data_IF_076215465022
#
_entry.id   IF_076215465022
#
_cell.length_a   1.000
_cell.length_b   1.000
_cell.length_c   1.000
_cell.angle_alpha   90.00
_cell.angle_beta   90.00
_cell.angle_gamma   90.00
#
_symmetry.space_group_name_H-M   'P 1'
#
loop_
_entity.id
_entity.type
_entity.pdbx_description
1 polymer ?
#
# COMPACT_ATOMS: atom_id res chain seq x y z
N UNK A 1 -25.71 -25.21 -9.18
CA UNK A 1 -23.96 -25.53 -8.97
C UNK A 1 -23.98 -24.29 -8.06
N UNK A 2 -23.20 -24.87 -6.68
CA UNK A 2 -22.71 -23.72 -5.07
C UNK A 2 -21.45 -23.42 -6.25
N UNK A 3 -21.40 -21.94 -6.38
CA UNK A 3 -20.07 -21.34 -6.71
C UNK A 3 -18.93 -22.04 -6.01
N UNK A 4 -17.93 -22.40 -6.60
CA UNK A 4 -16.86 -22.70 -5.21
C UNK A 4 -16.00 -21.43 -4.66
N UNK A 5 -16.03 -21.22 -3.30
CA UNK A 5 -15.72 -19.98 -3.16
C UNK A 5 -14.08 -19.85 -3.41
N UNK A 6 -13.72 -19.22 -4.44
CA UNK A 6 -12.75 -19.11 -5.10
C UNK A 6 -12.11 -17.46 -4.76
N UNK A 7 -10.78 -17.12 -4.29
CA UNK A 7 -10.67 -16.18 -3.98
C UNK A 7 -8.74 -16.17 -5.27
N UNK A 8 -8.65 -15.57 -6.29
CA UNK A 8 -7.73 -14.82 -7.03
C UNK A 8 -6.73 -14.03 -5.70
N UNK A 9 -5.94 -14.51 -6.03
CA UNK A 9 -4.26 -13.14 -5.60
C UNK A 9 -3.29 -12.87 -6.84
N UNK A 10 -3.34 -11.76 -6.78
CA UNK A 10 -2.32 -10.72 -7.95
C UNK A 10 -1.30 -10.41 -7.01
N UNK A 11 -0.25 -11.37 -6.91
CA UNK A 11 0.82 -11.16 -5.85
C UNK A 11 2.18 -11.65 -6.32
N UNK A 12 3.31 -11.34 -5.93
CA UNK A 12 4.35 -11.46 -6.56
C UNK A 12 4.89 -12.98 -5.77
N UNK A 13 6.02 -13.50 -5.92
CA UNK A 13 6.31 -14.89 -5.93
C UNK A 13 5.92 -15.39 -4.46
N UNK A 14 5.57 -16.49 -4.73
CA UNK A 14 4.74 -17.09 -2.91
C UNK A 14 6.19 -17.65 -2.27
N UNK A 15 7.16 -18.22 -2.96
CA UNK A 15 8.25 -18.85 -2.39
C UNK A 15 9.44 -17.23 -1.71
N UNK A 16 8.80 -16.19 -2.17
CA UNK A 16 9.80 -14.95 -1.66
C UNK A 16 9.01 -14.10 -0.62
N UNK A 17 7.64 -14.63 -0.13
CA UNK A 17 6.74 -14.37 1.36
C UNK A 17 7.78 -14.73 2.58
N UNK A 18 7.60 -13.41 3.04
CA UNK A 18 7.80 -13.35 4.57
C UNK A 18 7.37 -13.63 5.26
N UNK A 19 7.04 -14.72 5.92
CA UNK A 19 6.02 -15.70 6.87
C UNK A 19 5.51 -14.42 7.33
N UNK A 20 6.56 -13.90 8.33
CA UNK A 20 6.17 -13.21 9.89
C UNK A 20 5.73 -11.53 9.46
N UNK A 21 5.75 -11.27 8.74
CA UNK A 21 5.64 -9.79 8.07
C UNK A 21 4.44 -9.88 6.92
N UNK A 22 4.47 -10.56 6.47
CA UNK A 22 3.84 -10.54 5.14
C UNK A 22 2.14 -10.46 5.39
N UNK A 23 1.28 -9.43 4.65
CA UNK A 23 -0.13 -8.96 5.25
C UNK A 23 -0.73 -9.73 3.83
N UNK A 24 -0.28 -9.91 2.55
CA UNK A 24 -0.95 -11.07 1.93
C UNK A 24 -1.52 -12.29 2.00
N UNK A 25 -0.27 -12.67 2.95
CA UNK A 25 0.20 -13.93 3.27
C UNK A 25 -1.41 -14.38 4.56
N UNK A 26 -1.07 -13.05 5.23
CA UNK A 26 -2.43 -13.84 6.31
C UNK A 26 -3.72 -12.92 5.84
N UNK A 27 -3.72 -12.41 4.83
CA UNK A 27 -5.60 -12.31 4.30
C UNK A 27 -5.63 -13.42 3.64
N UNK A 28 -4.87 -14.17 3.15
CA UNK A 28 -4.59 -15.40 2.12
C UNK A 28 -5.01 -16.92 3.13
N UNK A 29 -4.60 -16.82 4.84
CA UNK A 29 -4.51 -17.47 5.39
C UNK A 29 -6.23 -17.44 6.11
N UNK A 30 -6.36 -16.45 6.12
CA UNK A 30 -8.01 -15.93 7.08
C UNK A 30 -8.83 -16.64 5.52
N UNK A 31 -8.57 -16.11 4.20
CA UNK A 31 -9.62 -16.80 3.71
C UNK A 31 -9.64 -18.16 3.36
N UNK A 32 -8.63 -18.79 3.29
CA UNK A 32 -8.22 -20.25 3.35
C UNK A 32 -9.28 -20.61 4.37
N UNK A 33 -9.13 -20.38 5.88
CA UNK A 33 -9.90 -20.41 7.19
C UNK A 33 -11.58 -20.31 7.28
N UNK A 34 -11.81 -19.82 6.08
CA UNK A 34 -13.47 -19.12 5.52
C UNK A 34 -13.76 -20.13 4.69
N UNK A 35 -13.04 -21.33 4.36
CA UNK A 35 -13.94 -22.14 3.10
C UNK A 35 -13.17 -21.85 1.75
N UNK A 36 -12.06 -20.60 1.72
CA UNK A 36 -11.98 -20.24 0.27
C UNK A 36 -10.76 -20.75 -0.77
N UNK A 37 -10.77 -20.93 -1.66
CA UNK A 37 -9.69 -21.77 -2.55
C UNK A 37 -8.85 -20.68 -3.18
N UNK A 38 -7.51 -20.69 -2.66
CA UNK A 38 -6.53 -19.21 -2.87
C UNK A 38 -5.92 -19.89 -4.37
N UNK A 39 -5.89 -19.14 -5.18
CA UNK A 39 -5.31 -18.51 -6.43
C UNK A 39 -4.67 -18.03 -6.74
N UNK A 40 -3.44 -18.19 -6.66
CA UNK A 40 -2.10 -17.13 -6.97
C UNK A 40 -1.36 -17.15 -8.36
N UNK A 41 -1.44 -15.73 -8.58
CA UNK A 41 -0.78 -15.54 -9.87
C UNK A 41 0.23 -14.04 -9.99
N UNK A 42 0.76 -14.00 -10.86
CA UNK A 42 1.56 -12.50 -11.06
C UNK A 42 1.34 -12.46 -12.41
N UNK A 43 1.71 -10.55 -11.85
CA UNK A 43 1.02 -9.68 -13.31
C UNK A 43 1.21 -9.92 -14.36
N UNK A 44 2.43 -11.21 -14.87
CA UNK A 44 2.75 -11.26 -15.90
C UNK A 44 2.02 -13.06 -16.47
N UNK A 45 1.31 -13.63 -15.47
CA UNK A 45 0.95 -14.09 -15.89
C UNK A 45 -1.01 -14.34 -16.53
N UNK A 46 -1.37 -12.78 -16.30
CA UNK A 46 -2.37 -12.34 -16.92
C UNK A 46 -2.46 -12.34 -18.51
N UNK A 47 -3.96 -12.83 -19.76
CA UNK A 47 -3.84 -13.27 -20.72
C UNK A 47 -5.38 -12.41 -20.86
N UNK A 48 -5.26 -12.23 -21.65
CA UNK A 48 -7.21 -11.14 -22.88
C UNK A 48 -7.00 -12.43 -23.72
N UNK A 49 -8.27 -12.98 -24.00
CA UNK A 49 -8.29 -13.51 -24.92
C UNK A 49 -10.15 -14.15 -24.78
N UNK A 50 -10.46 -13.78 -26.34
CA UNK A 50 -11.68 -13.80 -26.36
C UNK A 50 -13.12 -13.08 -25.80
N UNK A 51 -12.40 -11.79 -25.13
CA UNK A 51 -13.34 -10.78 -24.72
C UNK A 51 -13.27 -11.72 -22.78
N UNK A 52 -12.24 -12.38 -22.42
CA UNK A 52 -12.15 -12.71 -21.26
C UNK A 52 -10.98 -12.73 -20.59
N UNK A 53 -10.77 -12.43 -19.40
CA UNK A 53 -9.34 -12.54 -18.88
C UNK A 53 -9.10 -13.57 -17.98
N UNK A 54 -7.57 -14.25 -18.18
CA UNK A 54 -7.26 -15.48 -17.60
C UNK A 54 -6.12 -15.44 -16.94
N UNK A 55 -5.56 -16.23 -16.28
CA UNK A 55 -4.17 -16.26 -15.77
C UNK A 55 -4.00 -17.88 -15.67
N UNK A 56 -2.63 -17.88 -15.47
CA UNK A 56 -1.31 -18.88 -15.25
C UNK A 56 -2.11 -19.11 -13.95
N UNK A 57 -2.76 -19.79 -12.76
CA UNK A 57 -3.00 -19.70 -11.32
C UNK A 57 -2.38 -21.15 -10.89
N UNK A 58 -1.37 -20.62 -10.01
CA UNK A 58 -0.97 -21.74 -8.82
C UNK A 58 -2.34 -21.78 -7.57
N UNK A 59 -2.78 -23.23 -7.30
CA UNK A 59 -3.65 -23.93 -6.29
C UNK A 59 -2.89 -23.60 -5.20
N UNK A 60 -3.19 -22.90 -4.07
CA UNK A 60 -2.07 -22.86 -3.24
C UNK A 60 -2.91 -22.94 -1.77
N UNK A 61 -2.32 -24.40 -1.11
CA UNK A 61 -2.60 -24.18 0.63
C UNK A 61 -1.42 -23.79 1.16
N UNK A 62 -1.97 -22.59 2.16
CA UNK A 62 -0.97 -22.45 2.84
C UNK A 62 -1.28 -23.16 4.63
N UNK A 63 -0.60 -23.06 5.37
CA UNK A 63 -0.11 -23.58 6.70
C UNK A 63 0.32 -22.92 7.66
N UNK A 64 0.67 -23.18 8.76
CA UNK A 64 1.27 -22.06 9.96
C UNK A 64 2.72 -22.62 9.99
N UNK A 65 3.64 -23.17 9.28
CA UNK A 65 4.78 -23.66 9.61
C UNK A 65 5.55 -22.31 8.83
N UNK A 66 6.81 -22.16 9.57
CA UNK A 66 8.06 -21.12 9.69
C UNK A 66 8.38 -21.45 7.77
N UNK A 67 8.89 -22.85 7.54
CA UNK A 67 9.72 -23.60 7.17
C UNK A 67 8.05 -24.29 6.13
N UNK A 68 8.25 -24.60 4.79
CA UNK A 68 7.52 -24.82 3.92
C UNK A 68 6.00 -24.59 4.37
N UNK A 69 5.49 -23.22 4.53
CA UNK A 69 3.94 -23.05 4.75
C UNK A 69 3.26 -22.57 3.96
N UNK A 70 3.44 -23.17 2.29
CA UNK A 70 2.57 -23.44 1.39
C UNK A 70 3.12 -24.95 0.83
N UNK A 71 1.45 -25.48 -0.26
CA UNK A 71 1.79 -26.43 -1.40
C UNK A 71 1.05 -25.87 -2.60
N UNK A 72 1.50 -25.95 -3.13
CA UNK A 72 1.52 -26.02 -4.74
C UNK A 72 0.11 -27.25 -4.55
N UNK A 73 -0.77 -27.06 -5.16
CA UNK A 73 -1.53 -28.18 -5.12
C UNK A 73 -2.02 -28.59 -6.53
N UNK A 74 -2.31 -27.38 -7.64
CA UNK A 74 -2.20 -27.66 -8.74
C UNK A 74 -1.73 -26.23 -9.54
N UNK A 75 -1.64 -26.64 -11.09
CA UNK A 75 -1.22 -25.13 -11.55
C UNK A 75 -2.10 -25.25 -13.19
N UNK A 76 -2.86 -24.18 -13.23
CA UNK A 76 -3.65 -23.97 -14.67
C UNK A 76 -4.02 -22.57 -15.21
N UNK A 77 -4.52 -22.90 -16.34
CA UNK A 77 -4.62 -21.44 -16.92
C UNK A 77 -6.70 -21.35 -16.40
N UNK A 78 -6.76 -19.88 -15.68
CA UNK A 78 -7.90 -19.93 -14.82
C UNK A 78 -8.98 -18.62 -15.50
N UNK A 79 -9.92 -18.46 -15.71
CA UNK A 79 -10.68 -17.58 -16.24
C UNK A 79 -10.86 -16.79 -14.93
N UNK A 80 -10.73 -15.43 -15.04
CA UNK A 80 -10.87 -14.53 -12.98
C UNK A 80 -12.00 -14.32 -13.10
N UNK A 81 -12.71 -14.72 -14.17
CA UNK A 81 -14.43 -14.08 -13.96
C UNK A 81 -15.24 -15.16 -13.00
N UNK A 82 -14.56 -16.33 -12.88
CA UNK A 82 -14.88 -17.18 -12.27
C UNK A 82 -14.54 -16.70 -10.81
N UNK A 83 -13.70 -16.64 -10.85
CA UNK A 83 -13.52 -15.85 -8.77
C UNK A 83 -14.20 -15.37 -7.91
N UNK A 84 -14.46 -15.10 -6.85
CA UNK A 84 -15.84 -14.54 -6.06
C UNK A 84 -14.63 -12.95 -5.91
N UNK A 85 -13.66 -12.96 -5.57
CA UNK A 85 -12.83 -12.06 -4.87
C UNK A 85 -11.29 -12.25 -5.90
N UNK A 86 -11.05 -10.75 -6.31
CA UNK A 86 -9.39 -10.44 -6.93
C UNK A 86 -9.05 -9.50 -5.84
N UNK A 87 -8.37 -10.21 -5.10
CA UNK A 87 -7.08 -9.25 -4.67
C UNK A 87 -5.67 -8.93 -5.36
N UNK A 88 -5.81 -7.38 -5.84
CA UNK A 88 -4.49 -6.67 -6.37
C UNK A 88 -3.51 -6.51 -5.02
N UNK A 89 -2.49 -7.61 -4.80
CA UNK A 89 -1.36 -7.25 -3.81
C UNK A 89 -0.39 -7.48 -3.99
N UNK A 90 0.74 -7.36 -5.50
CA UNK A 90 1.73 -7.38 -5.86
C UNK A 90 2.35 -5.70 -5.14
N UNK A 91 3.58 -5.90 -4.91
CA UNK A 91 4.47 -5.04 -4.62
C UNK A 91 4.42 -3.84 -5.40
N UNK A 92 4.41 -2.48 -5.33
CA UNK A 92 5.33 -1.72 -6.22
C UNK A 92 6.65 -2.23 -6.85
N UNK A 93 7.15 -1.47 -7.85
CA UNK A 93 6.77 -0.32 -8.74
C UNK A 93 5.58 0.27 -9.34
N UNK A 94 4.54 1.40 -8.85
CA UNK A 94 3.68 1.56 -9.52
C UNK A 94 4.40 2.46 -11.03
N UNK A 95 3.98 1.76 -12.10
CA UNK A 95 4.65 1.42 -13.55
C UNK A 95 3.68 1.29 -14.28
N UNK A 96 4.27 1.27 -15.45
CA UNK A 96 3.08 1.49 -16.98
C UNK A 96 2.69 -0.31 -16.81
N UNK A 97 3.70 -0.78 -16.10
CA UNK A 97 3.34 -2.27 -16.46
C UNK A 97 2.41 -3.18 -14.96
N UNK A 98 2.10 -2.56 -13.83
CA UNK A 98 1.30 -2.04 -12.74
C UNK A 98 0.02 -1.62 -13.22
N UNK A 99 -0.21 -0.45 -14.01
CA UNK A 99 -0.92 0.59 -14.64
C UNK A 99 -1.66 -0.85 -15.81
N UNK A 100 -0.97 -1.30 -16.63
CA UNK A 100 -1.48 -2.74 -17.30
C UNK A 100 -2.50 -4.02 -16.81
N UNK A 101 -1.45 -4.07 -15.68
CA UNK A 101 -2.37 -5.07 -15.19
C UNK A 101 -3.68 -4.56 -14.19
N UNK A 102 -3.85 -3.33 -14.15
CA UNK A 102 -5.34 -2.73 -13.80
C UNK A 102 -6.04 -3.04 -15.15
N UNK A 103 -5.65 -2.73 -15.95
CA UNK A 103 -7.07 -2.66 -17.32
C UNK A 103 -6.75 -3.84 -17.32
N UNK A 104 -6.40 -5.22 -17.63
CA UNK A 104 -6.63 -6.39 -17.22
C UNK A 104 -8.16 -6.78 -16.33
N UNK A 105 -7.73 -6.25 -15.66
CA UNK A 105 -8.23 -6.33 -14.05
C UNK A 105 -10.08 -5.48 -14.04
N UNK A 106 -10.00 -4.30 -15.08
CA UNK A 106 -10.98 -3.49 -15.63
C UNK A 106 -12.13 -4.33 -16.52
N UNK A 107 -10.92 -5.44 -17.13
CA UNK A 107 -12.45 -6.11 -17.65
C UNK A 107 -12.92 -7.28 -17.33
N UNK A 108 -12.83 -7.56 -16.14
CA UNK A 108 -14.10 -8.74 -15.26
C UNK A 108 -15.28 -8.24 -15.09
N UNK A 109 -16.38 -9.45 -15.20
CA UNK A 109 -17.52 -9.39 -15.19
C UNK A 109 -17.66 -8.71 -13.51
N UNK A 110 -18.90 -7.66 -13.48
CA UNK A 110 -18.58 -7.18 -12.33
C UNK A 110 -19.24 -7.99 -11.10
N UNK A 111 -19.71 -9.33 -11.45
CA UNK A 111 -20.22 -10.38 -10.43
C UNK A 111 -18.18 -10.89 -9.51
N UNK A 112 -17.30 -10.24 -10.28
CA UNK A 112 -16.18 -10.51 -9.43
C UNK A 112 -15.41 -9.29 -8.74
N UNK A 113 -15.34 -9.17 -7.64
CA UNK A 113 -14.66 -8.18 -6.86
C UNK A 113 -13.53 -7.68 -6.54
N UNK A 114 -13.09 -7.01 -7.20
CA UNK A 114 -11.64 -6.66 -7.74
C UNK A 114 -10.98 -5.54 -6.21
N UNK A 115 -9.99 -6.07 -5.53
CA UNK A 115 -9.68 -5.24 -4.20
C UNK A 115 -8.34 -4.86 -4.14
N UNK A 116 -7.96 -3.35 -4.07
CA UNK A 116 -8.50 -2.33 -4.42
C UNK A 116 -9.41 -2.42 -5.85
N UNK A 117 -10.09 -1.42 -6.09
CA UNK A 117 -10.60 -0.76 -7.62
C UNK A 117 -9.70 -0.70 -8.06
N UNK A 118 -9.36 -1.21 -9.40
CA UNK A 118 -8.46 -0.76 -10.43
C UNK A 118 -8.01 0.55 -10.88
N UNK A 119 -9.75 0.99 -11.09
CA UNK A 119 -9.70 2.42 -11.47
C UNK A 119 -9.32 3.67 -10.65
N UNK A 120 -9.82 2.83 -9.48
CA UNK A 120 -9.66 3.78 -8.19
C UNK A 120 -7.89 4.21 -7.41
N UNK A 121 -7.09 2.74 -7.87
CA UNK A 121 -6.14 2.64 -7.30
C UNK A 121 -5.13 3.68 -8.70
N UNK A 122 -5.48 3.26 -10.15
CA UNK A 122 -4.77 4.43 -10.86
C UNK A 122 -4.96 5.76 -10.39
N UNK A 123 -6.11 6.05 -9.75
CA UNK A 123 -6.32 8.10 -10.09
C UNK A 123 -5.97 8.05 -8.37
N UNK A 124 -5.39 7.22 -7.79
CA UNK A 124 -4.98 7.25 -6.33
C UNK A 124 -3.55 7.44 -6.10
N UNK A 125 -2.77 8.56 -6.64
CA UNK A 125 -1.31 8.55 -6.84
C UNK A 125 -1.06 8.76 -5.46
N UNK A 126 -0.05 7.33 -4.76
CA UNK A 126 -0.20 7.61 -3.13
C UNK A 126 0.40 8.61 -2.32
N UNK A 127 1.06 9.86 -3.27
CA UNK A 127 1.83 11.08 -2.63
C UNK A 127 0.91 12.28 -3.14
N UNK A 128 0.32 12.24 -4.49
CA UNK A 128 0.01 13.19 -5.10
C UNK A 128 -1.47 13.48 -4.50
N UNK A 129 -2.38 12.31 -5.06
CA UNK A 129 -3.55 11.93 -3.82
C UNK A 129 -3.49 12.51 -2.29
N UNK A 130 -2.28 13.18 -1.85
CA UNK A 130 -2.77 13.76 -0.63
C UNK A 130 -2.72 14.98 -0.32
N UNK A 131 -2.02 15.81 -1.17
CA UNK A 131 -2.56 17.24 -1.24
C UNK A 131 -4.10 17.87 -1.45
N UNK A 132 -5.23 16.91 -1.77
CA UNK A 132 -6.74 17.18 -1.11
C UNK A 132 -6.41 17.66 0.42
N UNK A 133 -5.32 16.56 1.01
CA UNK A 133 -5.48 16.81 2.29
C UNK A 133 -4.47 18.18 2.87
N UNK A 134 -3.79 18.92 1.87
CA UNK A 134 -2.59 19.55 2.30
C UNK A 134 -2.85 20.46 3.62
N UNK A 135 -4.04 20.57 4.27
CA UNK A 135 -4.32 21.28 5.54
C UNK A 135 -3.78 20.34 7.03
N UNK A 136 -3.42 18.98 6.37
CA UNK A 136 -3.19 18.22 6.85
C UNK A 136 -1.96 17.74 7.18
N UNK A 137 -0.99 18.41 6.35
CA UNK A 137 0.26 17.76 5.84
C UNK A 137 1.03 19.19 6.18
N UNK A 138 2.81 19.13 6.86
CA UNK A 138 3.24 20.31 7.02
C UNK A 138 3.46 21.07 5.76
N UNK A 139 4.41 21.94 5.89
CA UNK A 139 4.40 22.75 4.62
C UNK A 139 4.90 21.92 3.32
N UNK A 140 4.20 21.87 1.92
CA UNK A 140 4.74 21.25 1.37
C UNK A 140 3.98 21.47 -0.41
N UNK A 141 5.23 21.19 -1.32
CA UNK A 141 5.30 21.80 -2.92
C UNK A 141 5.19 20.76 -3.85
N UNK A 142 5.05 20.70 -4.33
CA UNK A 142 4.76 20.20 -5.59
C UNK A 142 5.26 20.38 -6.97
N UNK A 143 6.24 20.15 -6.97
CA UNK A 143 7.17 20.80 -8.91
C UNK A 143 8.33 20.42 -9.12
N UNK A 144 8.44 20.97 -9.97
CA UNK A 144 9.98 20.70 -10.79
C UNK A 144 10.75 21.64 -11.15
N UNK A 145 10.30 22.58 -10.77
CA UNK A 145 11.33 23.94 -11.27
C UNK A 145 12.12 24.36 -9.57
N UNK A 146 13.15 24.21 -9.81
CA UNK A 146 14.46 24.55 -9.00
C UNK A 146 14.47 25.80 -7.99
N UNK A 147 14.10 26.83 -8.97
CA UNK A 147 14.29 28.30 -8.18
C UNK A 147 13.01 27.94 -6.68
N UNK A 148 12.10 27.23 -7.11
CA UNK A 148 10.70 27.11 -5.62
C UNK A 148 11.06 25.89 -5.23
N UNK A 149 12.20 25.11 -5.11
CA UNK A 149 12.55 24.22 -4.17
C UNK A 149 13.60 25.19 -3.70
N UNK A 150 14.51 25.87 -4.11
CA UNK A 150 15.45 26.84 -3.75
C UNK A 150 14.81 27.88 -2.67
N UNK A 151 13.37 28.33 -2.87
CA UNK A 151 12.78 29.59 -2.48
C UNK A 151 12.43 28.57 -0.56
N UNK A 152 12.03 27.26 -1.43
CA UNK A 152 11.39 26.61 -0.02
C UNK A 152 12.56 26.11 1.17
N UNK A 153 13.73 26.15 0.55
CA UNK A 153 14.84 25.44 0.90
C UNK A 153 15.31 26.50 1.90
N UNK A 154 15.40 27.92 1.43
CA UNK A 154 16.04 29.19 1.98
C UNK A 154 14.94 29.47 3.17
N UNK A 155 13.16 28.95 3.14
CA UNK A 155 12.17 29.60 4.61
C UNK A 155 12.62 28.58 5.12
N UNK A 156 12.45 27.26 4.60
CA UNK A 156 12.34 26.03 6.30
C UNK A 156 13.58 25.29 6.65
N UNK A 157 15.07 25.43 5.76
CA UNK A 157 15.85 25.16 6.06
C UNK A 157 16.70 24.01 6.16
N UNK A 158 15.62 22.86 6.39
CA UNK A 158 15.57 21.73 6.29
C UNK A 158 14.41 21.24 5.64
N UNK A 159 14.60 20.41 4.51
CA UNK A 159 13.58 19.68 3.61
C UNK A 159 13.83 18.18 3.17
N UNK A 160 12.88 17.72 2.50
CA UNK A 160 12.66 16.51 1.77
C UNK A 160 12.38 16.31 0.62
N UNK A 161 13.06 16.04 -0.36
CA UNK A 161 12.15 15.46 -1.91
C UNK A 161 11.74 14.47 -1.57
N UNK A 162 10.84 13.96 -2.35
CA UNK A 162 9.96 12.72 -2.57
C UNK A 162 9.55 12.49 -3.77
N UNK A 163 10.32 11.52 -4.55
CA UNK A 163 9.54 10.90 -6.26
C UNK A 163 8.09 11.18 -5.58
N UNK A 164 6.81 11.59 -6.65
CA UNK A 164 5.23 11.15 -6.58
C UNK A 164 5.06 10.10 -6.67
N UNK A 165 5.89 9.06 -7.87
CA UNK A 165 5.81 7.59 -7.57
C UNK A 165 6.87 6.23 -6.92
N UNK A 166 7.72 7.44 -6.10
CA UNK A 166 8.39 6.46 -5.34
C UNK A 166 7.70 5.51 -4.78
N UNK A 167 8.17 4.33 -3.66
CA UNK A 167 7.52 3.83 -2.54
C UNK A 167 8.91 2.76 -1.47
N UNK A 168 8.07 2.50 -0.20
CA UNK A 168 9.14 2.05 0.53
C UNK A 168 10.21 2.75 1.26
N UNK A 169 9.96 4.28 0.96
CA UNK A 169 11.06 5.48 1.72
C UNK A 169 12.20 5.21 0.37
N UNK A 170 12.05 4.63 -0.54
CA UNK A 170 13.39 4.50 -2.05
C UNK A 170 13.79 6.50 -2.32
N UNK A 171 14.77 6.58 -2.71
CA UNK A 171 15.13 7.63 -3.80
C UNK A 171 14.47 8.96 -2.46
N UNK A 172 13.94 8.70 -1.65
CA UNK A 172 14.74 10.47 -0.33
C UNK A 172 15.70 11.18 -0.42
N UNK A 173 15.62 12.36 -0.57
CA UNK A 173 17.29 13.40 -0.82
C UNK A 173 16.31 14.15 0.54
N UNK A 174 17.12 14.29 1.60
CA UNK A 174 17.23 15.71 2.92
C UNK A 174 18.06 16.59 2.34
N UNK A 175 17.61 17.82 2.49
CA UNK A 175 18.77 18.94 2.21
C UNK A 175 18.71 19.68 3.44
N UNK A 176 19.12 20.25 3.95
CA UNK A 176 20.04 20.91 5.13
C UNK A 176 20.57 22.23 4.51
N UNK A 177 19.90 23.70 5.09
CA UNK A 177 20.67 24.67 4.82
C UNK A 177 21.41 24.89 2.89
N UNK A 178 22.07 24.06 2.55
CA UNK A 178 22.91 24.04 1.05
C UNK A 178 21.96 23.33 0.41
N UNK A 179 21.59 23.96 -0.82
CA UNK A 179 21.43 23.19 -2.17
C UNK A 179 22.29 22.48 -2.21
N UNK A 180 21.84 21.19 -2.66
CA UNK A 180 23.15 20.28 -3.39
C UNK A 180 22.31 20.27 -4.96
N UNK A 181 22.91 21.39 -5.81
CA UNK A 181 22.28 21.92 -7.11
C UNK A 181 22.23 20.65 -7.61
N UNK A 182 23.67 19.78 -8.33
CA UNK A 182 23.91 18.64 -9.15
C UNK A 182 22.83 17.44 -8.72
N UNK A 183 22.77 17.36 -7.09
CA UNK A 183 22.00 16.20 -7.20
C UNK A 183 20.65 16.35 -7.63
N UNK A 184 20.01 17.39 -6.86
CA UNK A 184 18.67 17.72 -7.47
C UNK A 184 18.08 18.34 -8.78
N UNK A 185 19.08 18.47 -9.91
CA UNK A 185 18.77 18.59 -11.08
C UNK A 185 18.89 16.95 -11.87
N UNK A 186 19.49 16.35 -11.28
CA UNK A 186 19.36 14.76 -11.35
C UNK A 186 18.24 14.19 -10.89
N UNK A 187 17.96 14.32 -10.14
CA UNK A 187 16.80 13.77 -9.59
C UNK A 187 15.54 14.60 -10.36
N UNK A 188 15.23 15.75 -10.37
CA UNK A 188 14.55 16.40 -11.32
C UNK A 188 13.59 15.76 -12.63
N UNK A 189 15.40 15.40 -13.30
CA UNK A 189 15.51 14.65 -14.58
C UNK A 189 14.90 13.42 -14.70
N UNK A 190 15.15 13.07 -13.38
CA UNK A 190 14.78 11.39 -13.56
C UNK A 190 13.07 10.91 -13.22
N UNK A 191 12.62 11.82 -12.44
CA UNK A 191 11.22 11.70 -11.85
C UNK A 191 10.65 12.71 -12.00
N UNK A 192 10.61 13.82 -13.64
CA UNK A 192 9.86 15.01 -13.23
C UNK A 192 9.56 15.92 -11.95
N UNK A 193 8.42 15.99 -12.46
CA UNK A 193 7.51 16.42 -10.53
C UNK A 193 7.57 15.62 -9.65
N UNK A 194 7.98 16.61 -8.73
CA UNK A 194 8.14 15.72 -7.52
C UNK A 194 7.59 16.42 -5.99
N UNK A 195 7.46 16.03 -5.11
CA UNK A 195 7.06 16.23 -3.70
C UNK A 195 8.43 17.22 -2.87
N UNK A 196 8.05 18.37 -2.50
CA UNK A 196 9.07 18.98 -1.80
C UNK A 196 8.74 19.28 0.23
N UNK A 197 9.06 18.63 0.78
CA UNK A 197 8.46 19.13 2.21
C UNK A 197 9.23 19.73 3.14
N UNK A 198 8.65 20.54 4.03
CA UNK A 198 9.67 20.33 5.34
C UNK A 198 9.68 19.36 6.22
N UNK A 199 11.26 19.51 6.21
CA UNK A 199 11.57 17.94 7.23
C UNK A 199 11.09 18.40 8.89
N UNK A 200 10.31 17.04 9.13
CA UNK A 200 9.95 16.88 10.59
C UNK A 200 10.63 16.05 11.32
N UNK A 201 11.72 16.59 12.44
CA UNK A 201 12.70 15.99 13.10
C UNK A 201 12.20 14.62 13.65
N UNK A 202 10.82 14.95 14.31
CA UNK A 202 10.15 13.77 14.59
C UNK A 202 10.20 12.58 14.27
N UNK A 203 10.32 12.64 13.09
CA UNK A 203 10.69 11.10 12.35
C UNK A 203 11.51 10.10 12.80
N UNK A 204 12.37 10.43 13.77
CA UNK A 204 13.30 9.67 14.62
C UNK A 204 13.03 8.96 15.43
N UNK A 205 11.48 9.43 16.01
CA UNK A 205 10.51 8.77 16.87
C UNK A 205 9.49 7.60 15.99
N UNK A 206 10.15 7.99 15.23
CA UNK A 206 8.63 6.97 13.96
C UNK A 206 8.16 7.43 12.96
N UNK A 207 7.11 6.74 12.23
CA UNK A 207 5.79 7.19 11.71
C UNK A 207 4.59 6.10 12.35
N UNK A 208 3.82 6.73 12.33
CA UNK A 208 2.29 6.17 12.58
C UNK A 208 1.84 5.73 11.25
N UNK A 209 1.75 4.14 11.32
CA UNK A 209 1.16 3.78 10.19
C UNK A 209 -0.50 3.37 10.43
N UNK A 210 -1.05 3.71 10.08
CA UNK A 210 -3.28 3.56 10.03
C UNK A 210 -3.30 2.89 9.17
N UNK A 211 -3.84 2.07 9.61
CA UNK A 211 -5.10 1.01 8.72
C UNK A 211 -6.65 1.43 8.54
N UNK A 212 -7.18 1.74 7.12
CA UNK A 212 -8.32 1.71 6.88
C UNK A 212 -8.53 0.89 6.18
N UNK A 213 -9.81 0.27 6.51
CA UNK A 213 -10.78 -0.63 5.92
C UNK A 213 -12.41 -0.13 5.70
N UNK A 214 -12.50 -0.55 4.30
CA UNK A 214 -13.35 0.28 4.53
C UNK A 214 -14.04 1.85 4.50
N UNK A 215 -13.52 2.58 4.91
CA UNK A 215 -13.75 3.86 5.02
C UNK A 215 -13.62 3.74 6.79
N UNK A 216 -13.30 2.42 7.42
CA UNK A 216 -12.99 2.56 8.78
C UNK A 216 -11.38 2.65 9.41
N UNK A 217 -11.57 3.55 10.22
CA UNK A 217 -10.42 3.67 10.96
C UNK A 217 -9.82 2.67 11.69
N UNK A 218 -9.00 1.41 11.59
CA UNK A 218 -9.26 -0.14 12.19
C UNK A 218 -7.93 -0.30 13.17
N UNK A 219 -6.65 0.21 13.02
CA UNK A 219 -5.84 0.56 14.15
C UNK A 219 -4.50 0.71 13.15
N UNK A 220 -3.27 1.24 14.34
CA UNK A 220 -2.28 1.79 13.98
C UNK A 220 -1.33 1.13 14.68
N UNK A 221 -0.12 1.24 14.30
CA UNK A 221 1.40 0.90 14.87
C UNK A 221 2.28 2.28 14.33
N UNK A 222 3.17 2.31 15.46
CA UNK A 222 4.39 3.11 15.20
C UNK A 222 5.59 2.16 14.75
N UNK A 223 6.03 3.01 13.02
CA UNK A 223 7.21 2.14 12.97
C UNK A 223 8.47 3.23 13.46
N UNK A 224 9.24 2.66 14.07
CA UNK A 224 10.35 3.23 14.43
C UNK A 224 11.35 2.89 13.36
N UNK A 225 12.55 4.31 12.82
CA UNK A 225 13.77 3.78 12.12
C UNK A 225 14.67 2.64 13.28
N UNK A 226 15.88 1.77 11.89
CA UNK A 226 16.66 1.72 12.91
C UNK A 226 17.86 3.02 12.89
N UNK A 227 18.50 2.48 13.89
CA UNK A 227 19.99 3.49 14.37
C UNK A 227 20.07 3.88 12.86
N UNK A 228 20.30 5.13 12.69
CA UNK A 228 20.85 5.50 11.55
C UNK A 228 20.19 5.62 10.23
N UNK A 229 19.23 5.44 10.51
CA UNK A 229 18.32 5.83 9.50
C UNK A 229 17.36 6.56 9.47
N UNK A 230 16.70 7.77 8.04
CA UNK A 230 15.42 8.48 8.66
C UNK A 230 14.54 7.63 8.10
N UNK A 231 14.01 6.27 7.65
CA UNK A 231 13.48 5.38 6.65
C UNK A 231 12.93 4.48 8.14
N UNK A 232 11.37 5.06 8.32
CA UNK A 232 11.15 3.87 9.58
C UNK A 232 10.02 3.03 8.97
N UNK A 233 10.43 2.71 7.35
CA UNK A 233 9.78 1.92 6.89
C UNK A 233 10.09 0.10 7.60
N UNK A 234 9.29 -1.02 7.67
CA UNK A 234 9.32 -2.32 7.67
C UNK A 234 10.64 -2.60 7.23
N UNK A 235 10.04 -2.23 6.03
CA UNK A 235 11.31 -3.18 4.93
C UNK A 235 12.63 -3.34 4.78
N UNK A 236 13.19 -1.81 5.44
CA UNK A 236 14.03 -1.24 5.44
C UNK A 236 14.60 -1.33 7.02
N UNK A 237 14.44 -2.17 7.69
CA UNK A 237 14.65 -2.56 8.97
C UNK A 237 13.95 -1.84 9.97
N UNK A 238 12.95 -1.13 10.24
CA UNK A 238 11.88 -0.24 11.22
C UNK A 238 11.64 -1.62 12.45
N UNK A 239 11.54 -1.09 13.11
CA UNK A 239 10.54 -1.67 14.36
C UNK A 239 9.38 -1.07 14.61
N UNK A 240 7.92 -2.16 14.68
CA UNK A 240 6.99 -1.79 14.59
C UNK A 240 6.89 -1.61 16.72
N UNK A 241 6.09 -0.62 17.23
CA UNK A 241 5.78 -0.47 18.63
C UNK A 241 4.06 -0.09 18.66
N UNK A 242 3.66 0.05 19.87
CA UNK A 242 2.18 -0.09 20.16
C UNK A 242 2.02 1.65 19.61
N UNK A 243 0.66 1.84 18.90
CA UNK A 243 0.62 3.07 18.65
C UNK A 243 -0.58 3.80 19.24
N UNK A 244 -0.79 4.91 19.68
CA UNK A 244 -2.33 5.98 20.12
C UNK A 244 -2.63 6.62 19.33
N UNK A 245 -3.66 6.90 18.33
CA UNK A 245 -3.69 8.21 18.03
C UNK A 245 -4.20 9.41 18.90
N UNK A 246 -4.35 11.08 18.71
CA UNK A 246 -4.47 11.98 19.37
C UNK A 246 -5.70 12.08 18.93
N UNK A 247 -6.79 13.05 19.56
CA UNK A 247 -7.58 13.00 19.26
C UNK A 247 -7.42 14.18 18.11
N UNK A 248 -7.18 15.05 17.62
CA UNK A 248 -6.55 15.65 16.31
C UNK A 248 -6.86 14.51 15.16
N UNK A 249 -5.31 13.82 15.30
CA UNK A 249 -5.01 12.80 14.68
C UNK A 249 -6.69 11.75 13.88
N UNK A 250 -7.29 11.62 14.93
CA UNK A 250 -8.76 10.57 14.67
C UNK A 250 -9.59 11.16 14.05
N UNK A 251 -9.50 12.88 14.11
CA UNK A 251 -10.40 13.56 13.02
C UNK A 251 -10.04 13.58 11.81
N UNK A 252 -8.93 13.73 11.64
CA UNK A 252 -8.22 13.54 10.50
C UNK A 252 -8.49 12.61 9.33
N UNK A 253 -8.03 11.44 10.10
CA UNK A 253 -7.81 9.95 9.43
C UNK A 253 -9.41 9.68 9.08
N UNK A 254 -10.37 10.18 9.94
CA UNK A 254 -11.76 9.99 9.65
C UNK A 254 -11.96 10.34 8.51
N UNK A 255 -11.88 12.13 8.09
CA UNK A 255 -12.00 12.15 6.87
C UNK A 255 -11.86 12.10 5.53
N UNK A 256 -10.05 11.41 5.80
CA UNK A 256 -9.26 10.94 4.70
C UNK A 256 -10.11 9.64 4.95
N UNK A 257 -10.63 8.65 5.55
CA UNK A 257 -11.08 7.41 5.44
C UNK A 257 -12.22 7.17 4.67
N UNK A 258 -13.11 8.19 5.13
CA UNK A 258 -14.31 8.56 4.43
C UNK A 258 -14.33 9.32 2.57
N UNK A 259 -13.09 10.09 2.61
CA UNK A 259 -13.14 10.32 1.23
C UNK A 259 -12.38 9.19 0.53
N UNK A 260 -11.07 8.28 0.74
CA UNK A 260 -11.32 6.73 0.11
C UNK A 260 -12.10 6.00 -0.01
N UNK A 261 -13.12 5.97 0.80
CA UNK A 261 -14.24 4.97 0.41
C UNK A 261 -15.05 5.63 -0.59
N UNK A 262 -15.45 6.97 -1.09
CA UNK A 262 -15.85 7.66 -1.69
C UNK A 262 -15.46 7.18 -3.25
N UNK A 263 -13.62 7.37 -3.27
CA UNK A 263 -13.18 7.09 -4.31
C UNK A 263 -13.05 6.01 -4.21
N UNK A 264 -13.55 5.12 -4.01
CA UNK A 264 -13.76 3.20 -4.13
C UNK A 264 -12.35 2.74 -3.35
N UNK A 265 -11.44 3.64 -2.61
CA UNK A 265 -10.82 2.33 -2.21
C UNK A 265 -10.73 1.68 -0.77
N UNK A 266 -11.11 0.01 -0.88
CA UNK A 266 -11.32 -0.31 0.36
C UNK A 266 -10.04 -0.68 1.50
N UNK A 267 -8.96 -0.62 1.18
CA UNK A 267 -8.16 -0.82 1.84
C UNK A 267 -6.56 -0.03 1.58
N UNK A 268 -5.73 0.69 2.75
CA UNK A 268 -5.18 1.57 2.66
C UNK A 268 -4.66 1.70 4.07
N UNK A 269 -2.70 2.32 3.80
CA UNK A 269 -2.06 2.54 5.08
C UNK A 269 -1.95 3.95 4.71
N UNK A 270 -2.12 4.81 5.96
CA UNK A 270 -1.73 6.11 5.93
C UNK A 270 -0.61 6.31 6.77
N UNK A 271 0.12 7.78 6.71
CA UNK A 271 1.45 7.70 7.13
C UNK A 271 1.61 9.05 7.69
N UNK A 272 1.39 9.03 8.96
CA UNK A 272 1.42 10.11 10.22
C UNK A 272 3.11 10.31 11.13
N UNK A 273 3.30 11.76 10.95
CA UNK A 273 4.56 12.34 11.18
C UNK A 273 4.22 13.62 12.80
N UNK A 274 4.03 13.22 14.21
CA UNK A 274 3.72 14.31 14.79
C UNK A 274 2.58 15.30 14.56
N UNK A 275 1.11 14.18 14.06
CA UNK A 275 0.41 14.64 13.80
C UNK A 275 -0.26 15.16 12.39
N UNK A 276 0.83 15.05 11.61
CA UNK A 276 0.86 15.04 10.03
C UNK A 276 1.18 14.30 9.44
N UNK A 277 0.21 14.24 8.39
CA UNK A 277 0.22 13.68 7.14
C UNK A 277 1.35 13.88 6.63
N UNK A 278 2.15 12.75 5.90
CA UNK A 278 3.60 12.91 5.30
C UNK A 278 3.35 12.84 4.04
N UNK A 279 2.09 12.85 3.52
CA UNK A 279 1.44 12.48 1.70
C UNK A 279 1.94 11.23 1.64
N UNK A 280 1.83 10.41 2.44
CA UNK A 280 1.96 8.53 1.56
C UNK A 280 0.70 7.73 2.54
N UNK A 281 -0.22 7.92 1.29
CA UNK A 281 -1.55 7.12 1.10
C UNK A 281 -1.29 6.15 0.71
N UNK A 282 -1.15 4.74 0.79
CA UNK A 282 -0.98 3.36 0.42
C UNK A 282 -1.57 3.05 0.20
N UNK A 283 -2.32 2.78 -1.06
CA UNK A 283 -3.61 1.79 -1.24
C UNK A 283 -2.82 0.81 -2.61
N UNK A 284 -2.18 0.35 -3.21
CA UNK A 284 -1.29 -0.88 -3.70
C UNK A 284 -1.25 -1.66 -3.08
N UNK A 285 -0.59 -1.81 -1.84
CA UNK A 285 -0.42 -3.39 -1.27
C UNK A 285 0.31 -2.52 0.39
N UNK A 286 -0.45 -2.15 1.03
CA UNK A 286 -0.30 -1.66 2.43
C UNK A 286 0.04 -3.14 3.41
N UNK A 287 0.61 -2.72 4.37
CA UNK A 287 1.45 -3.58 4.75
C UNK A 287 1.66 -3.50 6.38
N UNK A 288 1.97 -4.28 6.99
CA UNK A 288 2.08 -4.12 8.61
C UNK A 288 0.78 -5.09 9.68
N UNK A 289 -0.32 -5.90 8.93
CA UNK A 289 -1.01 -6.28 9.71
C UNK A 289 -0.87 -7.54 10.52
N UNK A 290 0.51 -8.29 10.31
CA UNK A 290 1.10 -8.85 10.83
C UNK A 290 1.51 -8.27 12.20
N UNK A 291 2.57 -7.15 12.42
CA UNK A 291 2.98 -6.44 13.55
C UNK A 291 1.75 -5.74 13.94
N UNK A 292 0.94 -5.57 13.68
CA UNK A 292 -0.31 -5.00 14.62
C UNK A 292 -0.99 -5.97 14.85
N UNK A 293 -1.12 -7.06 14.53
CA UNK A 293 -1.36 -8.98 15.23
C UNK A 293 -0.55 -9.04 16.44
N UNK A 294 0.71 -8.83 16.27
CA UNK A 294 2.02 -9.40 17.60
C UNK A 294 1.98 -8.37 18.40
N UNK A 295 1.52 -7.44 18.42
CA UNK A 295 1.14 -5.96 19.13
C UNK A 295 -0.10 -5.68 20.00
N UNK A 296 -1.26 -6.70 19.28
CA UNK A 296 -2.35 -5.85 19.96
C UNK A 296 -3.11 -7.21 20.20
N UNK A 297 -2.76 -8.47 19.85
CA UNK A 297 -3.82 -9.47 19.78
C UNK A 297 -4.94 -9.81 19.13
N UNK A 298 -5.16 -8.44 17.91
CA UNK A 298 -5.88 -7.88 17.51
C UNK A 298 -5.87 -8.31 15.80
N UNK A 299 -6.55 -9.78 14.85
CA UNK A 299 -6.15 -9.96 13.41
C UNK A 299 -7.24 -9.12 12.30
N UNK A 300 -6.63 -7.82 11.82
CA UNK A 300 -7.69 -7.33 11.07
C UNK A 300 -7.62 -7.89 9.82
N UNK A 301 -7.33 -9.16 9.44
CA UNK A 301 -7.45 -10.22 8.46
C UNK A 301 -8.63 -10.50 8.54
N UNK A 302 -9.71 -10.66 9.32
CA UNK A 302 -10.95 -10.93 10.07
C UNK A 302 -12.00 -9.84 9.71
N UNK A 303 -11.01 -8.46 10.01
CA UNK A 303 -12.09 -7.24 9.85
C UNK A 303 -12.10 -7.24 8.56
N UNK A 304 -11.09 -7.43 7.67
CA UNK A 304 -10.83 -7.15 6.33
C UNK A 304 -12.20 -7.95 5.39
N UNK A 305 -11.61 -9.42 5.84
CA UNK A 305 -13.04 -10.38 5.29
C UNK A 305 -14.47 -10.24 5.61
N UNK A 306 -14.95 -9.78 6.72
CA UNK A 306 -15.95 -9.14 7.31
C UNK A 306 -16.61 -7.90 6.58
N UNK A 307 -15.56 -6.92 6.32
CA UNK A 307 -15.99 -5.98 5.68
C UNK A 307 -15.86 -6.46 4.16
N UNK A 308 -15.41 -6.83 3.65
CA UNK A 308 -15.43 -7.73 2.18
C UNK A 308 -17.37 -8.45 2.22
N UNK A 309 -17.84 -9.37 2.71
CA UNK A 309 -18.91 -9.72 2.45
C UNK A 309 -20.06 -8.82 2.89
N UNK A 310 -20.06 -7.68 4.10
CA UNK A 310 -20.67 -6.34 3.48
C UNK A 310 -20.75 -5.82 2.58
N UNK A 311 -20.23 -5.65 0.89
CA UNK A 311 -20.01 -5.17 0.29
C UNK A 311 -20.85 -6.00 -0.83
N UNK A 312 -21.70 -6.60 -0.28
CA UNK A 312 -23.36 -7.43 -1.57
C UNK A 312 -24.14 -6.47 -1.65
#
# INVERSE_FOLDING_TARGET
>A
MTKKKIIAIQGDEVSKINVRTDTTLMLAIEAQRRGYAIYWYKINDLMFKNGRVFAKIKNVQFNNKKKNFYKIISTKNFCLSNARYVLMRQNPPFNMKYITGTFFLDCLDQKTLVLNNPKAVRNVSEKFYSAQFHKFMPDTIFTNDINEIRKFLKIYKKIVLKPIHGYSGKNIIFLENKMKLKIVLNFLKSNGHIMVQKFLPEIKKGDKRIFIINGKVKGCITRVPSNNSFLSNLSQGGTAIKCRLTVKEKRMVVKIAKKLKKDNIFFAGIDFVSGNLIGDINVTSPTGLPQFRDLTGINLAKDFWDEIIKLK
#
